data_IF_011289809287
#
_entry.id   IF_011289809287
#
_cell.length_a   1.000
_cell.length_b   1.000
_cell.length_c   1.000
_cell.angle_alpha   90.00
_cell.angle_beta   90.00
_cell.angle_gamma   90.00
#
_symmetry.space_group_name_H-M   'P 1'
#
loop_
_entity.id
_entity.type
_entity.pdbx_description
1 polymer ?
#
# COMPACT_ATOMS: atom_id res chain seq x y z
N UNK A 1 -23.63 35.00 12.49
CA UNK A 1 -22.88 34.01 13.26
C UNK A 1 -21.39 33.59 12.26
N UNK A 2 -20.25 33.93 12.35
CA UNK A 2 -19.42 33.57 11.28
C UNK A 2 -18.66 32.15 11.47
N UNK A 3 -18.74 31.63 10.58
CA UNK A 3 -18.43 29.66 10.59
C UNK A 3 -16.88 30.15 11.09
N UNK A 4 -16.23 28.94 11.49
CA UNK A 4 -15.01 29.24 11.92
C UNK A 4 -13.76 29.60 10.27
N UNK A 5 -13.27 30.24 10.37
CA UNK A 5 -12.06 30.80 9.11
C UNK A 5 -11.48 29.80 8.46
N UNK A 6 -11.91 28.74 7.33
CA UNK A 6 -11.42 27.66 7.02
C UNK A 6 -10.34 27.90 6.77
N UNK A 7 -9.17 29.26 6.57
CA UNK A 7 -7.26 29.20 6.61
C UNK A 7 -7.14 29.81 8.14
N UNK A 8 -7.53 29.28 8.95
CA UNK A 8 -7.01 29.45 10.15
C UNK A 8 -5.67 28.83 11.03
N UNK A 9 -5.35 27.45 9.99
CA UNK A 9 -4.49 27.14 10.39
C UNK A 9 -3.10 27.05 9.52
N UNK A 10 -3.49 27.60 8.24
CA UNK A 10 -1.71 27.97 7.61
C UNK A 10 -1.10 28.98 7.79
N UNK A 11 0.25 28.75 8.28
CA UNK A 11 1.35 29.35 8.30
C UNK A 11 1.74 30.51 6.94
N UNK A 12 1.58 31.58 7.40
CA UNK A 12 1.41 32.71 5.84
C UNK A 12 2.94 32.29 5.28
N UNK A 13 3.20 32.38 3.92
CA UNK A 13 4.61 32.04 3.47
C UNK A 13 5.03 30.85 3.40
N UNK A 14 4.43 30.02 4.16
CA UNK A 14 5.09 28.58 4.22
C UNK A 14 4.67 27.59 3.06
N UNK A 15 4.33 28.22 2.08
CA UNK A 15 3.89 26.69 1.17
C UNK A 15 2.94 26.17 1.57
N UNK A 16 2.17 26.67 2.24
CA UNK A 16 0.55 25.62 2.59
C UNK A 16 0.95 25.23 3.80
N UNK A 17 1.77 24.92 4.48
CA UNK A 17 2.12 23.95 5.61
C UNK A 17 1.19 24.46 6.83
N UNK A 18 0.04 23.28 6.89
CA UNK A 18 -0.63 23.84 8.72
C UNK A 18 -0.12 23.68 9.32
N UNK A 19 -0.77 24.35 10.72
CA UNK A 19 -0.40 23.74 12.02
C UNK A 19 -1.20 22.67 12.68
N UNK A 20 -1.13 22.00 13.71
CA UNK A 20 -1.13 21.24 13.99
C UNK A 20 -1.84 19.65 13.05
N UNK A 21 -2.37 19.29 13.91
CA UNK A 21 -2.99 17.99 13.24
C UNK A 21 -3.89 18.60 11.92
N UNK A 22 -3.62 17.65 10.76
CA UNK A 22 -4.46 18.27 9.58
C UNK A 22 -5.61 17.81 9.92
N UNK A 23 -6.80 18.75 8.82
CA UNK A 23 -8.33 17.86 8.45
C UNK A 23 -8.20 16.40 8.23
N UNK A 24 -8.85 16.33 8.76
CA UNK A 24 -9.01 14.74 8.33
C UNK A 24 -10.32 14.84 7.51
N UNK A 25 -11.48 15.58 7.30
CA UNK A 25 -12.32 15.34 6.05
C UNK A 25 -12.02 16.53 5.23
N UNK A 26 -11.99 16.20 4.09
CA UNK A 26 -11.89 17.05 2.74
C UNK A 26 -13.35 16.72 2.05
N UNK A 27 -14.38 16.47 2.44
CA UNK A 27 -15.55 16.43 1.77
C UNK A 27 -15.83 17.33 1.14
N UNK A 28 -16.16 17.91 0.19
CA UNK A 28 -16.96 19.34 -0.18
C UNK A 28 -16.05 20.26 -0.90
N UNK A 29 -14.45 20.16 -0.54
CA UNK A 29 -14.04 20.68 -0.71
C UNK A 29 -13.78 21.20 -2.31
N UNK A 30 -13.53 22.64 -2.83
CA UNK A 30 -13.23 22.90 -4.20
C UNK A 30 -12.14 23.31 -4.88
N UNK A 31 -10.87 22.46 -5.51
CA UNK A 31 -10.25 22.51 -5.76
C UNK A 31 -9.62 22.99 -7.53
N UNK A 32 -8.86 23.57 -7.88
CA UNK A 32 -8.29 24.06 -9.11
C UNK A 32 -6.78 22.94 -9.30
N UNK A 33 -7.16 22.55 -10.58
CA UNK A 33 -5.99 20.91 -10.39
C UNK A 33 -5.23 22.02 -11.81
N UNK A 34 -3.38 22.22 -11.08
CA UNK A 34 -2.66 22.76 -12.45
C UNK A 34 -2.09 21.33 -13.13
N UNK A 35 -1.73 21.30 -14.25
CA UNK A 35 -1.01 20.35 -15.07
C UNK A 35 -0.06 20.96 -16.11
N UNK A 36 1.43 20.32 -15.82
CA UNK A 36 2.46 20.70 -17.12
C UNK A 36 2.66 20.02 -18.36
N UNK A 37 2.14 20.22 -19.03
CA UNK A 37 2.42 19.10 -20.35
C UNK A 37 0.91 18.34 -20.73
N UNK A 38 0.93 17.33 -21.24
CA UNK A 38 0.16 16.44 -21.78
C UNK A 38 0.11 14.93 -21.50
N UNK A 39 -0.03 15.01 -19.74
CA UNK A 39 0.18 14.36 -19.27
C UNK A 39 -1.19 13.83 -18.70
N UNK A 40 -1.45 12.41 -18.51
CA UNK A 40 -2.23 11.30 -18.13
C UNK A 40 -2.48 11.98 -16.65
N UNK A 41 -3.81 12.56 -16.54
CA UNK A 41 -4.29 13.14 -14.87
C UNK A 41 -5.46 11.45 -14.15
N UNK A 42 -5.78 10.48 -14.51
CA UNK A 42 -6.86 9.96 -14.45
C UNK A 42 -6.57 9.50 -13.13
N UNK A 43 -5.80 8.72 -13.03
CA UNK A 43 -5.31 8.43 -11.57
C UNK A 43 -5.15 9.59 -10.51
N UNK A 44 -4.62 11.25 -10.49
CA UNK A 44 -4.51 11.66 -9.84
C UNK A 44 -5.98 12.04 -9.64
N UNK A 45 -6.87 12.45 -10.95
CA UNK A 45 -7.90 12.71 -10.39
C UNK A 45 -8.97 12.20 -9.63
N UNK A 46 -8.53 10.56 -9.86
CA UNK A 46 -9.09 9.47 -8.84
C UNK A 46 -8.77 9.62 -8.01
N UNK A 47 -7.65 10.04 -7.23
CA UNK A 47 -7.28 10.04 -5.96
C UNK A 47 -8.33 11.42 -5.39
N UNK A 48 -8.19 12.45 -5.94
CA UNK A 48 -8.82 13.95 -5.13
C UNK A 48 -10.06 13.65 -5.37
N UNK A 49 -11.03 12.59 -6.18
CA UNK A 49 -12.29 12.01 -5.99
C UNK A 49 -12.73 11.13 -4.83
N UNK A 50 -11.72 10.23 -4.16
CA UNK A 50 -11.33 8.88 -3.21
C UNK A 50 -11.88 10.17 -1.87
N UNK A 51 -10.96 11.57 -2.04
CA UNK A 51 -11.49 12.43 -0.89
C UNK A 51 -12.54 13.37 -0.89
N UNK A 52 -13.80 13.01 -1.73
CA UNK A 52 -14.01 13.76 -1.69
C UNK A 52 -14.35 15.64 -2.30
N UNK A 53 -12.87 15.75 -3.12
CA UNK A 53 -12.68 16.88 -3.02
C UNK A 53 -13.19 16.86 -4.58
N UNK A 54 -13.58 17.77 -5.15
CA UNK A 54 -14.48 18.67 -6.30
C UNK A 54 -13.35 19.77 -7.23
N UNK A 55 -12.67 19.28 -8.14
CA UNK A 55 -12.03 19.48 -9.31
C UNK A 55 -13.10 20.07 -9.87
N UNK A 56 -12.78 21.66 -9.78
CA UNK A 56 -13.79 22.75 -10.62
C UNK A 56 -13.38 23.06 -11.86
N UNK A 57 -11.84 23.02 -12.24
CA UNK A 57 -11.17 23.32 -13.25
C UNK A 57 -9.64 22.66 -13.81
N UNK A 58 -9.57 21.96 -15.00
CA UNK A 58 -8.35 21.60 -14.77
C UNK A 58 -7.18 22.57 -16.12
N UNK A 59 -6.49 22.98 -15.17
CA UNK A 59 -5.48 24.07 -16.33
C UNK A 59 -4.67 23.83 -16.22
N UNK A 60 -3.94 23.19 -18.16
CA UNK A 60 -2.73 22.87 -18.73
C UNK A 60 -2.25 23.90 -18.91
N UNK A 61 -0.98 23.65 -18.96
CA UNK A 61 -0.07 24.91 -19.26
C UNK A 61 1.01 24.03 -20.18
N UNK A 62 0.89 24.02 -21.29
CA UNK A 62 1.88 23.43 -22.10
C UNK A 62 3.64 23.57 -21.96
N UNK A 63 4.33 22.76 -22.83
CA UNK A 63 5.84 23.14 -22.28
C UNK A 63 6.55 22.28 -21.17
N UNK A 64 8.10 22.44 -20.71
CA UNK A 64 8.84 22.23 -19.83
C UNK A 64 8.56 23.29 -18.04
N UNK A 65 8.37 22.38 -17.23
CA UNK A 65 8.12 22.54 -15.95
C UNK A 65 8.86 24.15 -15.28
N UNK A 66 8.39 25.55 -14.57
CA UNK A 66 8.87 26.20 -14.32
C UNK A 66 9.71 25.47 -13.24
N UNK A 67 11.33 25.31 -12.83
CA UNK A 67 12.31 25.37 -11.78
C UNK A 67 11.56 25.91 -10.65
N UNK A 68 11.52 27.18 -10.85
CA UNK A 68 11.16 28.39 -9.39
C UNK A 68 9.61 28.10 -8.78
N UNK A 69 8.68 28.01 -10.22
CA UNK A 69 6.85 28.15 -9.73
C UNK A 69 5.83 26.89 -10.38
N UNK A 70 6.43 26.44 -11.05
CA UNK A 70 5.77 24.80 -11.74
C UNK A 70 5.34 25.51 -13.19
N UNK A 71 4.41 26.70 -12.87
CA UNK A 71 3.88 27.45 -13.86
C UNK A 71 4.78 28.35 -13.95
N UNK A 72 4.69 29.30 -15.48
CA UNK A 72 5.22 30.93 -15.32
C UNK A 72 4.32 31.72 -14.79
N UNK A 73 5.09 32.52 -14.42
CA UNK A 73 4.66 33.42 -13.47
C UNK A 73 4.01 34.45 -13.96
N UNK A 74 3.30 34.51 -15.44
CA UNK A 74 2.50 35.71 -15.87
C UNK A 74 1.24 34.49 -15.92
N UNK A 75 0.98 33.16 -15.75
CA UNK A 75 -0.11 32.21 -15.78
C UNK A 75 -0.55 32.06 -14.51
N UNK A 76 0.19 32.18 -13.61
CA UNK A 76 0.32 32.33 -11.85
C UNK A 76 -0.80 33.42 -12.00
N UNK A 77 -0.21 34.51 -12.22
CA UNK A 77 -0.83 36.13 -11.83
C UNK A 77 -2.22 36.11 -12.32
N UNK A 78 -2.71 35.64 -13.82
CA UNK A 78 -3.58 35.25 -14.48
C UNK A 78 -4.91 34.39 -13.68
N UNK A 79 -3.84 33.53 -13.09
CA UNK A 79 -4.91 32.26 -11.78
C UNK A 79 -5.77 33.16 -11.26
N UNK A 80 -4.34 34.30 -10.25
CA UNK A 80 -4.61 34.69 -9.03
C UNK A 80 -5.51 36.12 -9.38
N UNK A 81 -5.72 36.61 -10.60
CA UNK A 81 -6.77 37.44 -10.76
C UNK A 81 -7.98 36.93 -10.99
N UNK A 82 -8.60 35.90 -11.81
CA UNK A 82 -9.10 35.15 -12.00
C UNK A 82 -9.92 34.27 -10.50
N UNK A 83 -9.54 34.01 -9.49
CA UNK A 83 -9.55 33.43 -8.09
C UNK A 83 -10.13 34.60 -7.47
N UNK A 84 -9.65 35.93 -7.77
CA UNK A 84 -9.73 36.99 -6.87
C UNK A 84 -11.42 37.46 -7.08
N UNK A 85 -11.96 37.79 -8.64
CA UNK A 85 -12.65 37.84 -8.61
C UNK A 85 -14.17 37.16 -8.22
N UNK A 86 -13.87 36.15 -7.40
CA UNK A 86 -14.70 35.47 -6.78
C UNK A 86 -16.11 35.09 -6.94
N UNK A 87 -16.58 35.03 -8.44
CA UNK A 87 -17.46 35.00 -9.09
C UNK A 87 -18.01 33.53 -9.16
N UNK A 88 -18.89 32.96 -9.96
CA UNK A 88 -19.33 31.84 -10.51
C UNK A 88 -18.55 30.54 -9.74
N UNK A 89 -18.25 29.45 -10.58
CA UNK A 89 -17.67 28.24 -9.92
C UNK A 89 -16.29 28.19 -9.32
N UNK A 90 -15.31 29.43 -9.37
CA UNK A 90 -14.36 29.56 -8.62
C UNK A 90 -14.40 30.40 -7.17
N UNK A 91 -15.97 31.21 -6.94
CA UNK A 91 -15.72 31.50 -5.31
C UNK A 91 -15.77 30.86 -4.22
N UNK A 92 -15.54 29.84 -4.36
CA UNK A 92 -15.21 28.82 -2.93
C UNK A 92 -13.98 27.47 -3.50
N UNK A 93 -13.51 28.15 -4.37
CA UNK A 93 -11.65 27.23 -4.48
C UNK A 93 -10.94 27.65 -3.09
N UNK A 94 -10.48 26.46 -2.66
CA UNK A 94 -10.10 26.30 -1.14
C UNK A 94 -8.72 25.82 -1.03
N UNK A 95 -8.41 25.48 -2.53
CA UNK A 95 -6.98 24.24 -2.76
C UNK A 95 -6.64 24.30 -4.18
N UNK A 96 -5.25 24.39 -4.10
CA UNK A 96 -4.89 23.93 -5.54
C UNK A 96 -3.98 23.02 -5.35
N UNK A 97 -4.27 21.95 -6.53
CA UNK A 97 -3.39 20.59 -7.15
C UNK A 97 -2.64 20.94 -8.07
N UNK A 98 -0.93 20.53 -7.81
CA UNK A 98 -0.32 19.75 -8.66
C UNK A 98 -0.24 18.76 -9.05
N UNK A 99 -0.44 18.25 -10.35
CA UNK A 99 -0.29 17.27 -10.50
C UNK A 99 1.54 16.68 -11.08
N UNK A 100 2.26 17.05 -10.10
CA UNK A 100 3.34 16.31 -9.87
C UNK A 100 3.96 16.31 -8.36
N UNK A 101 5.15 15.72 -7.91
CA UNK A 101 5.79 16.19 -6.76
C UNK A 101 6.93 17.16 -6.69
N UNK A 102 5.92 18.30 -6.57
CA UNK A 102 6.41 19.72 -6.25
C UNK A 102 7.73 19.72 -5.64
N UNK A 103 9.29 20.49 -5.69
CA UNK A 103 9.62 20.98 -5.26
C UNK A 103 9.45 22.02 -4.14
N UNK A 104 10.03 22.21 -3.32
CA UNK A 104 9.60 23.32 -2.12
C UNK A 104 9.30 24.35 -1.89
N UNK A 105 10.53 24.91 -3.19
CA UNK A 105 10.68 25.85 -3.91
C UNK A 105 9.14 26.45 -4.57
N UNK A 106 8.68 25.35 -5.46
CA UNK A 106 7.68 25.95 -6.42
C UNK A 106 6.70 25.85 -5.37
N UNK A 107 6.60 25.02 -4.43
CA UNK A 107 5.16 25.10 -3.41
C UNK A 107 5.12 26.55 -2.79
N UNK A 108 6.41 26.84 -2.17
CA UNK A 108 6.42 28.01 -1.65
C UNK A 108 6.16 29.28 -2.52
N UNK A 109 6.39 29.60 -3.87
CA UNK A 109 5.92 30.35 -4.53
C UNK A 109 4.63 30.56 -5.04
N UNK A 110 4.47 29.18 -5.10
CA UNK A 110 2.99 29.19 -5.86
C UNK A 110 2.02 29.81 -4.57
N UNK A 111 2.10 29.51 -3.37
CA UNK A 111 1.41 29.74 -2.00
C UNK A 111 1.57 31.60 -1.82
N UNK A 112 2.46 31.84 -2.30
CA UNK A 112 2.73 33.50 -1.90
C UNK A 112 2.19 34.47 -3.32
N UNK A 113 2.20 33.69 -4.08
CA UNK A 113 1.35 34.29 -5.91
C UNK A 113 -0.16 34.31 -5.13
N UNK A 114 -0.61 33.18 -5.08
CA UNK A 114 -2.29 32.89 -4.99
C UNK A 114 -2.66 32.68 -3.74
N UNK A 115 -1.84 32.94 -2.33
CA UNK A 115 -2.31 32.89 -1.08
C UNK A 115 -3.40 31.63 -0.79
N UNK A 116 -3.78 30.70 -1.37
CA UNK A 116 -4.58 29.47 -1.07
C UNK A 116 -3.59 28.34 -1.00
N UNK A 117 -4.20 27.59 -0.02
CA UNK A 117 -3.30 26.04 0.51
C UNK A 117 -3.39 25.52 -1.06
N UNK A 118 -2.22 24.75 -0.84
CA UNK A 118 -1.34 23.90 -2.19
C UNK A 118 -0.73 23.10 -2.01
N UNK A 119 -1.41 21.55 -2.69
CA UNK A 119 -1.23 20.54 -2.53
C UNK A 119 -0.28 19.83 -3.77
N UNK A 120 0.81 19.36 -3.90
CA UNK A 120 1.61 18.67 -4.55
C UNK A 120 1.09 16.94 -4.73
N UNK A 121 1.13 15.93 -5.20
CA UNK A 121 0.95 14.29 -5.20
C UNK A 121 1.23 14.44 -3.63
N UNK A 122 2.54 14.32 -3.11
CA UNK A 122 2.39 14.13 -1.89
C UNK A 122 1.95 14.58 -0.42
N UNK A 123 1.57 15.78 -0.60
CA UNK A 123 0.35 16.39 0.09
C UNK A 123 -0.48 15.88 -0.22
N UNK A 124 -1.44 15.41 -1.11
CA UNK A 124 -2.58 14.75 -1.67
C UNK A 124 -2.09 12.78 -0.79
N UNK A 125 -1.04 12.79 -1.20
CA UNK A 125 -1.30 10.94 -0.82
C UNK A 125 -1.34 10.82 1.03
N UNK A 126 -0.29 12.08 1.57
CA UNK A 126 -0.44 12.21 3.11
C UNK A 126 -1.86 12.43 3.59
N UNK A 127 -2.62 13.58 3.25
CA UNK A 127 -3.85 13.65 3.52
C UNK A 127 -5.08 12.83 2.85
N UNK A 128 -4.87 11.56 2.05
CA UNK A 128 -5.48 10.40 1.99
C UNK A 128 -4.93 9.11 3.01
N UNK A 129 -4.08 8.85 2.98
CA UNK A 129 -3.33 7.91 4.12
C UNK A 129 -3.71 8.42 5.87
N UNK A 130 -3.73 10.18 5.96
CA UNK A 130 -4.52 10.75 7.30
C UNK A 130 -5.53 9.97 7.31
N UNK A 131 -7.06 10.42 6.13
CA UNK A 131 -8.09 10.10 6.63
C UNK A 131 -8.03 8.42 6.59
N UNK A 132 -7.81 7.22 6.36
CA UNK A 132 -7.52 5.91 6.05
C UNK A 132 -6.68 5.36 7.71
N UNK A 133 -5.76 6.30 8.14
CA UNK A 133 -5.07 5.77 9.33
C UNK A 133 -6.41 5.47 10.77
N UNK A 134 -6.42 4.40 11.08
CA UNK A 134 -7.29 3.66 11.70
C UNK A 134 -6.30 3.43 12.92
N UNK A 135 -5.16 2.86 13.16
CA UNK A 135 -4.49 2.51 14.39
C UNK A 135 -3.80 3.42 14.91
N UNK A 136 -3.10 3.33 16.17
CA UNK A 136 -2.19 4.16 16.22
C UNK A 136 -0.36 4.13 15.81
N UNK A 137 -0.49 3.06 15.18
CA UNK A 137 0.88 2.90 14.16
C UNK A 137 0.79 3.51 13.07
N UNK A 138 -0.11 3.60 12.53
CA UNK A 138 -0.43 3.81 11.51
C UNK A 138 -0.51 5.50 10.91
N UNK A 139 -1.06 6.13 12.24
CA UNK A 139 -1.46 7.49 12.72
C UNK A 139 -0.07 7.84 13.11
N UNK A 140 1.11 7.45 13.79
CA UNK A 140 2.00 7.61 14.19
C UNK A 140 2.90 7.73 12.38
N UNK A 141 2.86 7.01 11.65
CA UNK A 141 3.78 6.99 10.50
C UNK A 141 3.50 7.73 9.44
N UNK A 142 2.38 8.08 9.10
CA UNK A 142 1.35 9.15 8.44
C UNK A 142 1.83 10.83 8.88
N UNK A 143 1.72 10.60 10.27
CA UNK A 143 2.24 12.23 10.67
C UNK A 143 3.94 11.85 10.90
N UNK A 144 4.57 11.49 11.08
CA UNK A 144 6.00 11.44 10.49
C UNK A 144 6.36 12.22 9.08
N UNK A 145 5.53 11.25 8.56
CA UNK A 145 6.07 11.37 6.62
C UNK A 145 5.51 12.52 6.78
N UNK A 146 4.09 13.27 7.23
CA UNK A 146 3.86 14.56 6.71
C UNK A 146 4.77 15.62 7.83
N UNK A 147 5.11 15.66 8.98
CA UNK A 147 5.69 16.42 9.25
C UNK A 147 7.41 16.50 8.52
N UNK A 148 7.65 15.38 8.07
CA UNK A 148 9.21 15.64 7.55
C UNK A 148 8.85 16.58 6.34
N UNK A 149 7.62 16.33 5.45
CA UNK A 149 7.19 17.38 4.34
C UNK A 149 6.97 18.76 4.56
N UNK A 150 6.43 19.08 5.85
CA UNK A 150 6.38 20.01 6.16
C UNK A 150 7.73 20.91 6.86
N UNK A 151 8.29 20.08 7.11
CA UNK A 151 9.81 20.61 7.95
C UNK A 151 10.61 20.84 6.56
N UNK A 152 10.69 20.08 5.57
CA UNK A 152 11.80 20.58 4.14
C UNK A 152 10.96 22.01 3.57
N UNK A 153 9.88 22.05 3.25
CA UNK A 153 9.12 23.36 2.87
C UNK A 153 9.36 24.32 3.74
N UNK A 154 8.97 24.29 5.18
CA UNK A 154 9.47 25.72 5.99
C UNK A 154 10.70 26.04 5.91
N UNK A 155 12.03 25.02 5.62
CA UNK A 155 13.40 25.41 5.69
C UNK A 155 13.23 25.99 4.32
N UNK A 156 12.77 25.89 3.24
CA UNK A 156 12.99 26.52 1.96
C UNK A 156 11.95 28.16 2.28
N UNK A 157 10.91 28.24 2.29
CA UNK A 157 10.31 29.28 3.21
C UNK A 157 11.19 30.35 4.43
N UNK A 158 11.88 29.83 5.20
CA UNK A 158 13.07 30.46 5.72
C UNK A 158 13.99 30.84 4.63
N UNK A 159 14.60 30.26 4.21
CA UNK A 159 15.71 30.70 2.82
C UNK A 159 15.38 31.42 1.93
N UNK A 160 14.21 31.87 1.42
CA UNK A 160 13.24 32.67 0.85
C UNK A 160 13.18 33.96 1.50
N UNK A 161 12.66 33.94 2.86
CA UNK A 161 12.65 35.13 3.64
C UNK A 161 13.99 36.08 3.86
N UNK A 162 14.77 35.28 4.11
CA UNK A 162 16.43 35.37 4.61
C UNK A 162 16.77 35.97 3.26
N UNK A 163 16.66 35.45 1.76
CA UNK A 163 17.31 35.88 0.63
C UNK A 163 16.53 37.18 0.24
N UNK A 164 15.38 37.39 0.57
CA UNK A 164 14.67 38.71 -0.16
C UNK A 164 15.02 39.81 0.73
N UNK A 165 15.47 39.82 1.91
CA UNK A 165 15.86 40.88 3.33
C UNK A 165 17.10 41.53 3.13
N UNK A 166 17.31 42.66 3.13
CA UNK A 166 18.43 43.49 3.06
C UNK A 166 18.69 43.51 4.86
N UNK A 167 19.76 42.98 4.81
CA UNK A 167 20.50 42.59 6.84
C UNK A 167 20.71 43.54 7.22
N UNK A 168 19.11 43.38 7.97
CA UNK A 168 18.60 44.65 9.63
C UNK A 168 17.50 44.68 9.60
N UNK A 169 16.63 44.03 9.15
CA UNK A 169 15.09 44.51 9.30
C UNK A 169 13.96 43.13 9.20
N UNK A 170 14.64 42.22 9.26
CA UNK A 170 13.75 41.60 8.77
C UNK A 170 13.53 39.96 9.86
N UNK A 171 14.17 39.74 10.99
CA UNK A 171 14.31 39.08 11.78
C UNK A 171 13.08 37.81 12.47
N UNK A 172 12.04 38.73 12.32
CA UNK A 172 10.34 38.21 13.25
C UNK A 172 10.13 37.12 12.59
N UNK A 173 9.79 37.20 11.46
CA UNK A 173 9.12 36.25 10.48
C UNK A 173 10.23 34.64 10.27
N UNK A 174 11.07 35.17 10.18
CA UNK A 174 12.34 33.60 9.99
C UNK A 174 13.03 33.14 10.92
N UNK A 175 12.74 33.82 12.25
CA UNK A 175 12.57 33.42 13.56
C UNK A 175 11.40 32.49 14.23
N UNK A 176 10.44 32.96 14.05
CA UNK A 176 9.31 32.44 14.21
C UNK A 176 8.82 30.70 13.24
N UNK A 177 9.66 30.96 12.05
CA UNK A 177 9.62 29.61 11.09
C UNK A 177 10.40 28.64 12.03
N UNK A 178 11.68 29.15 12.31
CA UNK A 178 12.80 28.22 12.99
C UNK A 178 12.35 27.90 14.21
N UNK A 179 11.13 28.57 14.94
CA UNK A 179 10.91 27.94 16.20
C UNK A 179 10.04 26.72 15.66
N UNK A 180 9.37 27.31 14.96
CA UNK A 180 8.29 26.16 14.43
C UNK A 180 8.98 24.53 14.07
N UNK A 181 10.05 24.62 13.30
CA UNK A 181 11.07 24.00 12.90
C UNK A 181 11.85 22.84 13.78
N UNK A 182 12.01 23.80 14.84
CA UNK A 182 12.48 23.02 16.07
C UNK A 182 11.87 22.51 17.09
N UNK A 183 10.26 22.80 17.24
CA UNK A 183 9.24 22.38 17.76
C UNK A 183 8.56 20.92 16.46
N UNK A 184 9.11 21.18 15.33
CA UNK A 184 8.78 19.42 14.79
C UNK A 184 9.76 18.65 14.93
N UNK A 185 11.03 19.13 14.57
CA UNK A 185 12.24 18.36 15.10
C UNK A 185 11.82 17.25 16.60
N UNK A 186 11.27 18.34 18.01
CA UNK A 186 11.10 17.29 19.09
C UNK A 186 10.04 16.54 18.83
N UNK A 187 9.10 16.66 18.22
CA UNK A 187 7.97 15.68 17.71
C UNK A 187 8.06 14.71 16.83
N UNK A 188 9.17 14.88 15.67
CA UNK A 188 9.58 13.78 15.01
C UNK A 188 10.03 12.94 15.94
N UNK A 189 11.49 13.19 16.72
CA UNK A 189 12.34 12.57 17.36
C UNK A 189 10.89 11.39 18.29
N UNK A 190 10.33 12.37 19.55
CA UNK A 190 9.15 11.72 20.13
C UNK A 190 8.94 10.67 18.73
N UNK A 191 7.99 10.56 17.73
CA UNK A 191 6.92 9.79 17.13
C UNK A 191 7.90 8.71 17.41
N UNK A 192 9.33 8.47 16.29
CA UNK A 192 10.37 7.68 15.66
C UNK A 192 10.71 7.01 17.02
N UNK A 193 10.14 7.23 18.14
CA UNK A 193 11.17 6.62 19.64
C UNK A 193 9.75 6.10 19.37
N UNK A 194 8.81 6.35 19.84
CA UNK A 194 7.40 5.38 19.81
C UNK A 194 7.19 4.24 18.37
N UNK A 195 7.26 5.04 17.33
CA UNK A 195 7.18 4.07 15.88
C UNK A 195 8.10 2.61 15.90
N UNK A 196 9.21 3.16 16.89
CA UNK A 196 10.40 2.03 17.17
C UNK A 196 9.99 0.88 17.86
N UNK A 197 9.19 1.26 19.11
CA UNK A 197 8.79 0.56 19.87
C UNK A 197 7.83 -0.53 19.20
N UNK A 198 7.14 -0.07 18.16
CA UNK A 198 5.97 -0.50 17.90
C UNK A 198 6.89 -1.54 16.43
N UNK A 199 7.48 -1.07 15.77
CA UNK A 199 8.17 -2.03 14.25
C UNK A 199 8.72 -3.35 15.11
N UNK A 200 10.06 -2.97 16.33
CA UNK A 200 10.24 -3.97 17.54
C UNK A 200 9.60 -5.08 17.60
N UNK A 201 8.33 -4.48 18.81
CA UNK A 201 6.84 -5.57 18.77
C UNK A 201 6.42 -6.42 17.58
N UNK A 202 5.87 -5.66 16.20
CA UNK A 202 5.75 -6.11 15.32
C UNK A 202 6.58 -7.37 14.60
N UNK A 203 7.60 -7.26 14.70
CA UNK A 203 8.94 -7.90 14.42
C UNK A 203 9.22 -9.51 15.22
N UNK A 204 8.90 -9.55 16.92
CA UNK A 204 8.95 -10.30 17.70
C UNK A 204 7.70 -10.94 17.21
N UNK A 205 6.67 -10.68 17.11
CA UNK A 205 5.65 -11.47 16.72
C UNK A 205 5.44 -11.98 15.36
N UNK A 206 5.97 -11.53 14.31
CA UNK A 206 6.77 -12.26 13.24
C UNK A 206 7.46 -13.50 13.44
N UNK A 207 8.29 -13.03 14.07
CA UNK A 207 9.55 -14.62 14.80
C UNK A 207 9.01 -15.61 15.41
N UNK A 208 8.04 -15.02 16.06
CA UNK A 208 7.40 -16.07 17.25
C UNK A 208 6.06 -16.83 16.29
N UNK A 209 5.67 -16.49 15.03
CA UNK A 209 4.67 -17.30 14.08
C UNK A 209 5.74 -18.24 13.31
N UNK A 210 6.71 -17.38 13.21
CA UNK A 210 7.75 -18.16 12.04
C UNK A 210 8.42 -19.57 12.98
N UNK A 211 8.61 -19.27 14.16
CA UNK A 211 9.10 -20.65 15.15
C UNK A 211 8.17 -21.95 15.04
N UNK A 212 7.08 -21.25 15.51
CA UNK A 212 5.60 -21.74 15.53
C UNK A 212 5.24 -22.51 14.42
N UNK A 213 6.61 -22.66 13.32
CA UNK A 213 5.64 -23.17 11.82
C UNK A 213 4.44 -22.57 11.36
N UNK A 214 4.23 -21.59 11.41
CA UNK A 214 2.84 -20.86 10.79
C UNK A 214 3.59 -20.17 9.60
N UNK A 215 3.08 -20.52 8.50
CA UNK A 215 3.11 -19.61 7.10
C UNK A 215 2.21 -19.17 6.65
N UNK A 216 2.85 -18.04 6.04
CA UNK A 216 2.60 -16.72 5.78
C UNK A 216 2.03 -16.37 4.42
N UNK A 217 1.02 -16.17 3.25
CA UNK A 217 1.50 -15.42 2.38
C UNK A 217 1.32 -14.05 1.88
N UNK A 218 1.57 -13.57 1.87
CA UNK A 218 1.74 -12.18 1.30
C UNK A 218 1.45 -11.25 -0.34
N UNK A 219 0.06 -10.35 0.08
CA UNK A 219 -0.59 -9.67 -1.06
C UNK A 219 0.44 -8.50 -1.16
N UNK A 220 0.79 -8.40 -2.37
CA UNK A 220 1.56 -6.95 -2.92
C UNK A 220 0.82 -7.21 -4.47
N UNK A 221 1.21 -5.50 -5.03
CA UNK A 221 0.31 -5.45 -5.91
C UNK A 221 -0.07 -3.29 -5.76
N UNK A 222 -0.39 -3.09 -7.20
CA UNK A 222 -0.54 -1.93 -7.56
C UNK A 222 -2.16 -1.71 -6.69
N UNK A 223 -2.41 -0.63 -6.68
CA UNK A 223 -3.63 0.29 -6.10
C UNK A 223 -4.49 -0.45 -6.72
N UNK A 224 -5.69 -0.72 -6.15
CA UNK A 224 -6.97 -1.18 -6.92
C UNK A 224 -6.08 -2.80 -7.55
N UNK A 225 -5.43 -3.59 -7.35
CA UNK A 225 -5.07 -4.66 -8.18
C UNK A 225 -6.00 -6.11 -7.51
N UNK A 226 -7.19 -5.33 -6.52
CA UNK A 226 -8.15 -6.54 -6.09
C UNK A 226 -7.33 -7.82 -4.83
N UNK A 227 -6.30 -6.73 -4.27
CA UNK A 227 -5.52 -7.22 -2.67
C UNK A 227 -6.63 -7.66 -2.01
N UNK A 228 -7.29 -6.89 -1.43
CA UNK A 228 -8.45 -7.10 -0.42
C UNK A 228 -9.58 -7.49 -0.80
N UNK A 229 -9.92 -7.65 -1.98
CA UNK A 229 -11.33 -8.95 -2.35
C UNK A 229 -10.49 -10.44 -2.41
N UNK A 230 -9.07 -10.58 -2.68
CA UNK A 230 -8.34 -11.65 -2.97
C UNK A 230 -8.43 -11.87 -1.61
N UNK A 231 -8.29 -11.26 -0.69
CA UNK A 231 -7.74 -11.83 0.74
C UNK A 231 -8.94 -11.96 1.67
N UNK A 232 -10.06 -11.35 1.51
CA UNK A 232 -11.57 -12.01 1.48
C UNK A 232 -11.46 -13.22 0.91
N UNK A 233 -11.23 -13.14 -0.33
CA UNK A 233 -11.89 -14.57 -0.80
C UNK A 233 -11.19 -16.01 -0.44
N UNK A 234 -10.03 -15.70 -0.01
CA UNK A 234 -9.02 -16.55 0.49
C UNK A 234 -9.34 -16.87 2.70
N UNK A 235 -9.46 -15.81 3.00
CA UNK A 235 -9.56 -15.85 4.36
C UNK A 235 -10.87 -16.16 4.80
N UNK A 236 -11.63 -15.56 4.40
CA UNK A 236 -13.24 -16.05 4.70
C UNK A 236 -13.93 -14.52 5.91
N UNK A 237 -12.34 -13.78 5.95
CA UNK A 237 -13.03 -12.91 7.20
C UNK A 237 -13.94 -11.22 6.45
N UNK A 238 -14.60 -11.04 6.94
CA UNK A 238 -15.27 -10.13 6.41
C UNK A 238 -14.11 -8.95 6.77
N UNK A 239 -14.04 -7.99 5.26
CA UNK A 239 -12.67 -6.76 5.43
C UNK A 239 -13.73 -6.28 4.37
N UNK A 240 -13.85 -4.57 5.18
CA UNK A 240 -14.24 -4.08 4.49
C UNK A 240 -13.72 -3.31 2.67
N UNK A 241 -13.84 -4.06 2.03
CA UNK A 241 -13.96 -3.74 0.40
C UNK A 241 -14.39 -2.35 -0.16
N UNK A 242 -13.98 -1.94 -0.19
CA UNK A 242 -14.00 -0.19 -0.95
C UNK A 242 -13.80 -0.30 -2.00
N UNK A 243 -14.53 0.12 -3.73
CA UNK A 243 -13.39 0.11 -4.34
C UNK A 243 -13.13 1.72 -4.52
N UNK A 244 -12.09 1.91 -2.95
CA UNK A 244 -11.66 3.49 -2.56
C UNK A 244 -9.72 2.96 -2.94
N UNK A 245 -9.38 3.82 -3.51
CA UNK A 245 -7.83 3.94 -3.33
C UNK A 245 -6.89 3.86 -2.31
N UNK A 246 -6.19 2.63 -1.87
CA UNK A 246 -5.91 2.59 -0.24
C UNK A 246 -6.75 2.82 1.03
N UNK A 247 -7.45 1.52 0.64
CA UNK A 247 -8.78 0.77 1.33
C UNK A 247 -7.77 0.26 2.77
N UNK A 248 -6.99 -0.21 2.56
CA UNK A 248 -5.46 -0.68 3.02
C UNK A 248 -4.21 0.16 3.59
N UNK A 249 -4.34 0.45 4.72
CA UNK A 249 -3.38 1.13 5.21
C UNK A 249 -2.15 0.41 6.40
N UNK A 250 -3.14 -0.58 6.93
CA UNK A 250 -1.95 -1.04 8.11
C UNK A 250 -2.26 -2.86 7.38
N UNK A 251 -1.29 -3.78 7.56
CA UNK A 251 -1.24 -5.09 7.58
C UNK A 251 -2.52 -5.59 8.22
N UNK A 252 -3.26 -6.72 7.57
CA UNK A 252 -4.22 -6.62 7.51
C UNK A 252 -4.01 -8.46 7.72
N UNK A 253 -4.14 -9.44 8.82
CA UNK A 253 -3.52 -10.40 8.46
C UNK A 253 -5.16 -11.36 8.93
N UNK A 254 -5.41 -12.35 8.39
CA UNK A 254 -6.57 -13.25 8.02
C UNK A 254 -6.04 -14.58 8.16
N UNK A 255 -6.63 -15.74 8.57
CA UNK A 255 -6.25 -16.84 8.37
C UNK A 255 -7.16 -17.61 7.03
N UNK A 256 -6.20 -17.94 6.10
CA UNK A 256 -6.43 -18.83 5.03
C UNK A 256 -6.76 -20.41 5.46
N UNK A 257 -5.98 -21.08 6.17
CA UNK A 257 -6.32 -22.29 6.24
C UNK A 257 -6.29 -22.75 7.89
N UNK A 258 -6.76 -23.59 8.56
CA UNK A 258 -6.51 -24.09 9.84
C UNK A 258 -5.45 -25.09 10.46
N UNK A 259 -5.00 -26.24 9.73
CA UNK A 259 -4.42 -26.96 9.36
C UNK A 259 -4.01 -27.10 7.99
N UNK A 260 -2.78 -27.13 7.69
CA UNK A 260 -1.75 -26.67 8.36
C UNK A 260 -2.25 -25.11 8.41
N UNK A 261 -2.07 -24.29 9.92
CA UNK A 261 -1.81 -22.92 9.58
C UNK A 261 -0.82 -22.18 8.91
N UNK A 262 -1.75 -21.54 7.76
CA UNK A 262 -1.73 -20.27 7.05
C UNK A 262 -2.28 -18.87 6.98
N UNK A 263 -1.78 -18.06 6.98
CA UNK A 263 -1.63 -16.87 7.57
C UNK A 263 -1.78 -16.16 5.65
N UNK A 264 -2.62 -15.30 5.33
CA UNK A 264 -2.57 -14.21 4.38
C UNK A 264 -2.45 -12.99 4.87
N UNK A 265 -1.73 -12.42 4.30
CA UNK A 265 -1.26 -10.51 4.65
C UNK A 265 -1.60 -9.71 3.69
N UNK A 266 -2.71 -9.22 3.83
CA UNK A 266 -3.28 -8.00 3.44
C UNK A 266 -2.41 -6.50 3.06
N UNK A 267 -1.78 -6.16 2.19
CA UNK A 267 -0.80 -5.23 2.75
C UNK A 267 -1.09 -3.55 1.46
N UNK A 268 -0.61 -2.41 1.78
CA UNK A 268 -0.66 -0.74 0.81
C UNK A 268 -0.63 -1.51 -0.32
N UNK A 269 -1.00 -1.05 -1.07
CA UNK A 269 -1.15 -1.12 -2.81
C UNK A 269 0.34 -0.10 -3.25
N UNK A 270 0.84 -0.43 -4.03
CA UNK A 270 1.39 0.27 -4.69
C UNK A 270 1.12 1.10 -5.73
N UNK A 271 1.49 2.65 -5.35
CA UNK A 271 1.19 3.69 -7.07
C UNK A 271 2.48 4.48 -7.20
N UNK A 272 2.08 4.94 -8.19
CA UNK A 272 3.31 6.14 -9.15
C UNK A 272 4.12 7.02 -8.31
N UNK A 273 5.30 6.77 -8.67
CA UNK A 273 6.04 8.37 -7.89
C UNK A 273 5.54 8.57 -6.27
N UNK A 274 5.09 7.52 -5.49
CA UNK A 274 5.40 7.72 -3.87
C UNK A 274 7.01 8.42 -3.44
N UNK A 275 7.13 9.33 -2.95
CA UNK A 275 8.35 10.28 -2.35
C UNK A 275 8.84 9.10 -1.20
N UNK A 276 10.28 8.82 -1.54
CA UNK A 276 10.97 7.91 -0.77
C UNK A 276 10.64 8.12 1.12
N UNK A 277 10.53 9.31 1.33
CA UNK A 277 10.38 9.99 2.55
C UNK A 277 8.95 9.68 3.30
N UNK A 278 7.81 9.27 2.17
CA UNK A 278 6.78 8.75 2.46
C UNK A 278 6.76 7.28 2.81
N UNK A 279 7.29 7.07 1.75
CA UNK A 279 7.83 4.78 1.91
C UNK A 279 7.90 4.82 2.83
N UNK A 280 9.46 5.66 3.23
CA UNK A 280 10.48 4.90 4.32
C UNK A 280 9.04 4.99 6.32
N UNK A 281 8.46 5.68 6.11
CA UNK A 281 7.13 5.52 7.14
C UNK A 281 6.79 4.07 7.16
N UNK A 282 6.27 3.59 6.00
CA UNK A 282 5.43 2.64 6.03
C UNK A 282 6.59 1.22 5.79
N UNK A 283 7.51 0.93 6.28
CA UNK A 283 8.56 -0.09 5.79
C UNK A 283 7.88 -1.06 6.93
N UNK A 284 7.12 -0.93 8.26
CA UNK A 284 6.84 -1.85 8.66
C UNK A 284 5.22 -2.26 8.12
N UNK A 285 5.05 -1.46 7.43
CA UNK A 285 3.79 -2.14 7.01
C UNK A 285 3.87 -3.07 5.39
N UNK A 286 5.05 -2.73 4.81
CA UNK A 286 5.14 -3.71 3.74
C UNK A 286 6.26 -5.18 4.56
N UNK A 287 6.84 -5.40 5.34
CA UNK A 287 7.76 -6.09 6.32
C UNK A 287 6.84 -7.39 6.43
N UNK A 288 5.26 -7.10 6.52
CA UNK A 288 4.38 -7.84 6.74
C UNK A 288 4.31 -8.95 5.40
N UNK A 289 4.68 -8.62 4.29
CA UNK A 289 4.27 -9.43 3.16
C UNK A 289 5.96 -9.54 2.44
N UNK A 290 7.11 -9.13 3.04
CA UNK A 290 8.51 -9.02 2.37
C UNK A 290 8.58 -10.67 3.17
N UNK A 291 8.50 -10.45 4.36
CA UNK A 291 9.24 -11.74 5.25
C UNK A 291 7.96 -12.91 5.41
N UNK A 292 7.03 -12.96 4.17
CA UNK A 292 5.89 -14.08 4.01
C UNK A 292 6.84 -15.32 3.36
N UNK A 293 6.35 -16.10 3.22
CA UNK A 293 6.74 -17.44 2.84
C UNK A 293 6.61 -17.13 0.87
N UNK A 294 5.55 -16.71 0.80
CA UNK A 294 5.01 -16.68 -1.06
C UNK A 294 4.56 -15.43 -0.63
N UNK A 295 4.63 -14.31 -1.82
CA UNK A 295 4.43 -13.25 -2.05
C UNK A 295 3.60 -13.56 -3.67
N UNK A 296 1.90 -12.93 -3.60
CA UNK A 296 1.08 -13.00 -4.30
C UNK A 296 1.20 -11.49 -5.18
N UNK A 297 1.92 -11.51 -6.16
CA UNK A 297 2.13 -10.69 -6.68
C UNK A 297 0.91 -10.27 -7.75
N UNK A 298 -0.32 -9.20 -7.42
CA UNK A 298 -1.41 -8.86 -7.86
C UNK A 298 -1.37 -8.06 -8.82
N UNK A 299 -1.93 -8.36 -10.15
CA UNK A 299 -1.97 -7.49 -11.49
C UNK A 299 -3.61 -7.26 -11.87
N UNK A 300 -4.16 -6.20 -12.27
CA UNK A 300 -5.44 -5.92 -12.76
C UNK A 300 -5.12 -6.20 -14.26
N UNK A 301 -6.29 -7.25 -14.10
CA UNK A 301 -6.47 -8.58 -15.68
C UNK A 301 -7.00 -7.30 -16.54
N UNK A 302 -8.08 -6.81 -16.04
CA UNK A 302 -8.80 -5.42 -16.63
C UNK A 302 -8.53 -4.10 -17.18
N UNK A 303 -6.95 -3.92 -17.13
CA UNK A 303 -6.16 -2.92 -17.40
C UNK A 303 -5.72 -3.45 -18.63
N UNK A 304 -5.56 -2.02 -19.33
CA UNK A 304 -5.00 -2.30 -21.11
C UNK A 304 -3.27 -2.82 -20.87
N UNK A 305 -3.03 -3.41 -21.84
CA UNK A 305 -1.94 -4.71 -22.03
C UNK A 305 -0.48 -3.60 -21.36
N UNK A 306 -0.68 -2.40 -21.94
CA UNK A 306 0.48 -1.45 -21.60
C UNK A 306 0.69 -0.66 -20.06
N UNK A 307 -0.58 -0.48 -19.70
CA UNK A 307 -0.87 -0.15 -18.16
C UNK A 307 -0.47 -1.74 -17.25
N UNK A 308 -0.68 -2.73 -17.85
CA UNK A 308 -0.66 -4.42 -17.47
C UNK A 308 0.71 -3.98 -16.66
N UNK A 309 1.62 -4.00 -18.09
CA UNK A 309 3.29 -3.66 -18.22
C UNK A 309 3.50 -2.78 -17.52
N UNK A 310 3.37 -1.88 -17.31
CA UNK A 310 3.56 -0.56 -16.78
C UNK A 310 3.27 -0.69 -15.41
N UNK A 311 2.38 -1.11 -14.42
CA UNK A 311 2.27 -1.49 -13.37
C UNK A 311 2.84 -2.62 -12.47
N UNK A 312 2.94 -3.72 -13.61
CA UNK A 312 3.69 -4.88 -13.54
C UNK A 312 5.45 -4.38 -12.82
N UNK A 313 5.98 -3.94 -13.66
CA UNK A 313 7.05 -3.58 -13.50
C UNK A 313 7.43 -2.66 -12.46
N UNK A 314 6.46 -1.07 -12.03
CA UNK A 314 6.76 -0.44 -11.11
C UNK A 314 6.83 -1.54 -9.33
N UNK A 315 5.91 -2.01 -9.46
CA UNK A 315 5.66 -3.21 -8.31
C UNK A 315 7.27 -3.91 -8.52
N UNK A 316 7.59 -4.80 -9.14
CA UNK A 316 8.69 -5.77 -9.15
C UNK A 316 9.95 -4.48 -8.84
N UNK A 317 9.91 -3.57 -9.21
CA UNK A 317 11.14 -2.52 -9.38
C UNK A 317 10.91 -2.38 -7.37
N UNK A 318 10.19 -1.47 -7.31
CA UNK A 318 9.75 -1.54 -5.79
C UNK A 318 10.08 -2.54 -4.84
N UNK A 319 9.47 -3.68 -4.96
CA UNK A 319 9.71 -4.93 -4.44
C UNK A 319 11.57 -5.11 -4.02
N UNK A 320 12.11 -5.00 -5.57
CA UNK A 320 13.90 -5.42 -5.83
C UNK A 320 14.16 -4.39 -4.44
N UNK A 321 14.59 -3.02 -4.65
CA UNK A 321 14.68 -2.01 -3.75
C UNK A 321 14.72 -2.01 -2.27
N UNK A 322 13.42 -2.54 -1.99
CA UNK A 322 13.53 -2.88 -0.83
C UNK A 322 13.81 -4.10 0.12
N UNK A 323 13.74 -5.30 -0.95
CA UNK A 323 14.52 -6.23 -0.53
C UNK A 323 15.88 -6.11 -0.29
N UNK A 324 16.73 -5.24 -1.25
CA UNK A 324 18.12 -4.41 -1.19
C UNK A 324 18.21 -3.61 0.32
N UNK A 325 17.41 -3.11 0.30
CA UNK A 325 17.58 -2.35 1.32
C UNK A 325 17.37 -3.13 3.07
N UNK A 326 16.47 -4.31 3.11
CA UNK A 326 16.52 -4.93 4.33
C UNK A 326 17.04 -5.53 4.75
N UNK A 327 18.26 -5.97 3.57
CA UNK A 327 19.01 -7.19 4.19
C UNK A 327 18.27 -8.53 4.47
N UNK A 328 17.02 -8.98 4.01
CA UNK A 328 16.69 -10.62 3.89
C UNK A 328 17.74 -11.55 3.34
N UNK A 329 17.37 -12.20 4.46
CA UNK A 329 18.18 -12.96 4.03
C UNK A 329 17.58 -14.21 3.79
N UNK A 330 16.14 -14.21 3.46
CA UNK A 330 14.52 -14.87 2.98
C UNK A 330 14.40 -14.58 1.79
N UNK A 331 14.74 -16.09 0.84
CA UNK A 331 14.57 -16.20 -0.24
C UNK A 331 12.74 -16.10 -0.04
N UNK A 332 11.76 -15.35 -0.64
CA UNK A 332 10.33 -15.92 -0.81
C UNK A 332 9.93 -16.62 -2.01
N UNK A 333 9.37 -17.04 -2.58
CA UNK A 333 8.80 -17.76 -3.97
C UNK A 333 7.56 -16.35 -4.10
N UNK A 334 7.87 -15.53 -5.43
CA UNK A 334 6.63 -14.99 -5.75
C UNK A 334 6.39 -15.43 -6.87
N UNK A 335 4.73 -15.35 -6.97
CA UNK A 335 3.95 -16.28 -7.74
C UNK A 335 2.69 -14.48 -8.47
N UNK A 336 2.73 -14.75 -9.57
CA UNK A 336 1.70 -13.81 -10.46
C UNK A 336 0.61 -13.85 -10.40
N UNK A 337 -0.49 -13.39 -9.95
CA UNK A 337 -2.06 -13.33 -10.00
C UNK A 337 -2.22 -12.27 -10.55
N UNK A 338 -2.93 -12.55 -11.84
CA UNK A 338 -4.04 -11.60 -12.87
C UNK A 338 -5.53 -11.49 -12.00
N UNK A 339 -5.87 -11.08 -11.43
CA UNK A 339 -6.76 -10.46 -10.80
C UNK A 339 -8.25 -9.77 -12.11
N UNK A 340 -9.70 -9.58 -11.42
CA UNK A 340 -10.72 -9.70 -12.65
C UNK A 340 -10.84 -10.18 -13.50
N UNK A 341 -10.65 -11.28 -14.37
CA UNK A 341 -10.53 -11.80 -15.07
C UNK A 341 -12.13 -12.02 -15.85
N UNK A 342 -13.00 -11.47 -14.90
CA UNK A 342 -14.56 -11.68 -15.03
C UNK A 342 -14.97 -10.49 -16.34
N UNK A 343 -14.02 -9.46 -15.72
CA UNK A 343 -13.97 -7.97 -16.86
C UNK A 343 -13.76 -8.31 -18.24
N UNK A 344 -13.08 -9.31 -18.90
CA UNK A 344 -12.30 -9.07 -19.67
C UNK A 344 -12.18 -9.96 -20.47
N UNK A 345 -12.25 -10.16 -22.13
CA UNK A 345 -12.90 -10.63 -23.48
C UNK A 345 -11.30 -12.01 -23.26
N UNK A 346 -11.81 -13.05 -24.15
CA UNK A 346 -10.93 -14.32 -24.27
C UNK A 346 -9.65 -13.33 -25.14
N UNK A 347 -9.70 -12.53 -26.15
CA UNK A 347 -8.53 -12.12 -27.04
C UNK A 347 -7.88 -11.46 -26.19
N UNK A 348 -8.44 -10.59 -24.95
CA UNK A 348 -7.47 -10.02 -24.10
C UNK A 348 -7.13 -11.01 -23.40
N UNK A 349 -7.35 -11.43 -22.90
CA UNK A 349 -6.63 -12.61 -22.07
C UNK A 349 -5.35 -13.44 -23.01
N UNK A 350 -5.32 -13.82 -24.24
CA UNK A 350 -5.14 -13.92 -25.28
C UNK A 350 -3.66 -13.17 -25.07
N UNK A 351 -3.84 -11.93 -25.65
CA UNK A 351 -2.79 -10.90 -25.49
C UNK A 351 -1.98 -10.83 -24.42
N UNK A 352 -2.90 -10.89 -22.74
CA UNK A 352 -1.59 -11.20 -21.57
C UNK A 352 -0.80 -12.24 -21.75
N UNK A 353 -1.64 -13.48 -22.05
CA UNK A 353 -0.74 -14.82 -22.44
C UNK A 353 0.20 -14.78 -23.00
N UNK A 354 0.14 -14.27 -24.27
CA UNK A 354 1.61 -13.37 -25.27
C UNK A 354 2.57 -13.19 -24.29
N UNK A 355 2.17 -12.15 -24.06
CA UNK A 355 2.94 -11.17 -22.69
C UNK A 355 3.68 -12.33 -21.83
N UNK A 356 2.87 -13.41 -20.82
CA UNK A 356 3.29 -13.49 -19.96
C UNK A 356 4.60 -14.67 -20.66
N UNK A 357 4.26 -15.16 -21.76
CA UNK A 357 5.16 -15.98 -22.31
C UNK A 357 6.48 -15.25 -22.89
N UNK A 358 6.49 -13.89 -23.71
CA UNK A 358 7.64 -13.25 -23.80
C UNK A 358 8.51 -12.89 -22.50
N UNK A 359 7.99 -12.57 -21.55
CA UNK A 359 8.53 -12.31 -20.22
C UNK A 359 8.75 -13.53 -19.00
N UNK A 360 8.84 -14.72 -19.96
CA UNK A 360 9.05 -15.96 -19.33
C UNK A 360 8.39 -16.14 -17.99
N UNK A 361 7.39 -15.43 -17.73
CA UNK A 361 6.71 -15.28 -16.01
C UNK A 361 6.30 -16.57 -15.53
N UNK A 362 7.08 -17.02 -14.68
CA UNK A 362 6.22 -18.32 -13.71
C UNK A 362 5.39 -18.58 -12.91
N UNK A 363 4.54 -19.55 -12.70
CA UNK A 363 3.24 -20.05 -11.57
C UNK A 363 2.45 -18.46 -11.43
N UNK A 364 1.90 -18.18 -12.88
CA UNK A 364 0.77 -17.68 -12.98
C UNK A 364 -0.18 -17.54 -12.70
N UNK A 365 -1.37 -17.34 -12.80
CA UNK A 365 -2.68 -17.51 -12.09
C UNK A 365 -3.80 -16.19 -12.34
N UNK A 366 -4.83 -16.88 -12.84
CA UNK A 366 -5.65 -15.86 -13.38
C UNK A 366 -6.88 -16.12 -12.23
N UNK A 367 -7.44 -14.87 -12.12
CA UNK A 367 -8.62 -15.34 -10.85
C UNK A 367 -9.62 -14.37 -11.23
N UNK A 368 -10.48 -14.62 -10.81
CA UNK A 368 -11.86 -13.73 -10.37
C UNK A 368 -12.04 -13.57 -8.50
N UNK A 369 -12.02 -13.10 -8.04
CA UNK A 369 -12.41 -13.01 -6.79
C UNK A 369 -14.06 -12.57 -6.23
N UNK A 370 -14.47 -12.16 -7.37
CA UNK A 370 -16.16 -12.19 -7.29
C UNK A 370 -16.71 -13.76 -8.01
N UNK A 371 -16.61 -14.19 -9.18
CA UNK A 371 -17.23 -15.19 -9.18
C UNK A 371 -16.88 -16.64 -8.54
N UNK A 372 -15.41 -16.28 -8.11
CA UNK A 372 -14.65 -17.40 -7.53
C UNK A 372 -13.74 -18.59 -8.67
N UNK A 373 -13.77 -17.91 -9.94
CA UNK A 373 -13.17 -18.88 -10.74
C UNK A 373 -11.47 -18.68 -10.45
N UNK A 374 -10.90 -19.82 -10.71
CA UNK A 374 -9.63 -19.53 -10.44
C UNK A 374 -9.42 -19.65 -8.93
N UNK A 375 -9.90 -19.38 -7.95
CA UNK A 375 -9.33 -19.31 -6.30
C UNK A 375 -8.75 -20.62 -5.75
N UNK A 376 -9.29 -21.88 -6.34
CA UNK A 376 -8.89 -23.24 -5.60
C UNK A 376 -7.73 -23.63 -6.56
N UNK A 377 -7.52 -23.56 -7.58
CA UNK A 377 -6.33 -23.38 -8.44
C UNK A 377 -5.31 -22.94 -7.74
N UNK A 378 -5.40 -21.34 -7.79
CA UNK A 378 -4.58 -20.75 -6.81
C UNK A 378 -4.47 -21.09 -5.24
N UNK A 379 -5.34 -21.36 -4.53
CA UNK A 379 -5.35 -22.31 -3.29
C UNK A 379 -3.74 -23.53 -3.42
N UNK A 380 -4.52 -24.27 -4.05
CA UNK A 380 -3.61 -25.77 -4.58
C UNK A 380 -1.97 -25.22 -5.08
N UNK A 381 -2.02 -24.27 -5.82
CA UNK A 381 -0.40 -23.79 -6.09
C UNK A 381 0.07 -23.28 -4.76
N UNK A 382 -0.43 -22.25 -4.26
CA UNK A 382 -0.29 -22.07 -2.87
C UNK A 382 0.51 -23.20 -1.98
N UNK A 383 -0.28 -24.04 -1.77
CA UNK A 383 -0.11 -25.62 -0.78
C UNK A 383 1.54 -26.08 -1.44
N UNK A 384 1.22 -26.25 -2.91
CA UNK A 384 2.40 -26.91 -3.19
C UNK A 384 3.49 -26.29 -3.48
N UNK A 385 3.83 -25.16 -3.16
CA UNK A 385 4.20 -24.34 -3.22
C UNK A 385 5.39 -23.79 -1.83
N UNK A 386 4.42 -24.14 -0.57
CA UNK A 386 4.47 -24.49 0.43
C UNK A 386 5.25 -25.75 0.83
N UNK A 387 4.30 -26.94 0.46
CA UNK A 387 4.72 -27.98 1.26
C UNK A 387 5.25 -28.82 0.48
N UNK A 388 5.50 -28.88 -1.11
CA UNK A 388 5.88 -29.56 -2.18
C UNK A 388 4.99 -30.70 -2.91
N UNK A 389 5.32 -31.74 -2.69
CA UNK A 389 4.10 -32.68 -3.68
C UNK A 389 3.09 -32.68 -2.80
N UNK A 390 1.68 -33.09 -3.39
CA UNK A 390 1.07 -34.06 -2.25
C UNK A 390 0.98 -35.58 -1.94
N UNK A 391 1.24 -35.94 -0.86
CA UNK A 391 1.61 -36.66 -0.24
C UNK A 391 0.35 -37.96 -0.12
N UNK A 392 0.10 -39.03 -0.26
CA UNK A 392 -0.29 -40.39 0.02
C UNK A 392 0.07 -40.89 0.72
N UNK A 393 -0.78 -41.05 1.99
CA UNK A 393 -0.62 -41.81 3.17
C UNK A 393 -1.38 -42.76 3.67
N UNK A 394 -0.88 -43.93 4.15
CA UNK A 394 -2.14 -45.13 5.07
C UNK A 394 -2.04 -45.06 6.01
N UNK A 395 -3.34 -45.02 6.56
CA UNK A 395 -3.19 -44.86 8.67
C UNK A 395 -3.71 -46.38 8.61
N UNK A 396 -3.30 -47.15 9.79
CA UNK A 396 -3.91 -48.71 10.59
C UNK A 396 -4.40 -48.13 11.11
N UNK A 397 -5.94 -48.59 11.01
CA UNK A 397 -6.73 -48.17 12.50
C UNK A 397 -6.63 -48.78 13.79
N UNK A 398 -6.48 -50.19 13.21
CA UNK A 398 -6.31 -51.58 13.99
C UNK A 398 -5.14 -51.19 15.25
N UNK A 399 -4.12 -50.87 15.23
CA UNK A 399 -3.05 -50.31 16.40
C UNK A 399 -3.95 -49.66 17.62
N UNK A 400 -4.33 -50.38 18.33
CA UNK A 400 -4.81 -50.13 20.18
C UNK A 400 -5.04 -48.54 20.42
N UNK A 401 -6.05 -47.89 19.56
CA UNK A 401 -6.43 -46.53 19.58
C UNK A 401 -4.86 -45.38 19.15
N UNK A 402 -4.09 -46.02 18.90
CA UNK A 402 -2.83 -45.45 18.03
C UNK A 402 -3.22 -44.48 16.35
N UNK A 403 -4.17 -45.75 15.97
CA UNK A 403 -4.24 -44.77 14.61
C UNK A 403 -5.69 -44.06 14.34
N UNK A 404 -6.00 -43.56 15.77
CA UNK A 404 -6.75 -42.35 15.46
C UNK A 404 -5.91 -41.39 16.44
N UNK A 405 -5.12 -41.47 17.27
CA UNK A 405 -4.46 -40.40 17.39
C UNK A 405 -3.29 -40.08 16.05
N UNK A 406 -3.39 -41.07 15.28
CA UNK A 406 -1.93 -40.77 14.27
C UNK A 406 -2.81 -39.57 13.21
N UNK A 407 -4.31 -40.18 13.02
CA UNK A 407 -5.37 -39.32 11.92
C UNK A 407 -5.49 -38.11 12.68
N UNK A 408 -5.56 -38.08 13.64
CA UNK A 408 -6.03 -37.06 14.66
C UNK A 408 -4.47 -35.56 14.39
N UNK A 409 -3.33 -36.17 14.34
CA UNK A 409 -1.78 -35.76 14.15
C UNK A 409 -1.68 -35.20 13.00
N UNK A 410 -2.35 -35.95 12.14
CA UNK A 410 -2.49 -35.67 10.62
C UNK A 410 -3.14 -34.62 10.46
N UNK A 411 -5.03 -34.29 11.04
CA UNK A 411 -5.55 -33.51 10.86
C UNK A 411 -5.35 -32.16 11.68
N UNK A 412 -4.54 -32.20 12.43
CA UNK A 412 -3.86 -30.53 13.07
C UNK A 412 -2.71 -30.16 12.18
N UNK A 413 -1.37 -31.18 11.48
CA UNK A 413 -0.36 -30.44 11.18
C UNK A 413 -0.41 -30.68 9.32
N UNK A 414 -1.88 -31.37 9.13
CA UNK A 414 -1.61 -31.17 7.38
C UNK A 414 -2.74 -30.94 6.78
N UNK A 415 -3.62 -30.66 5.55
CA UNK A 415 -4.46 -30.28 4.83
C UNK A 415 -4.82 -31.59 4.24
N UNK A 416 -5.88 -32.14 5.07
CA UNK A 416 -6.15 -33.56 3.85
C UNK A 416 -7.22 -32.94 2.52
N UNK A 417 -6.52 -34.06 1.14
CA UNK A 417 -7.40 -33.08 0.36
C UNK A 417 -9.01 -34.31 0.18
N UNK A 418 -8.39 -35.76 -0.08
CA UNK A 418 -9.10 -36.84 -0.07
C UNK A 418 -8.81 -37.90 0.99
N UNK A 419 -9.77 -38.23 1.09
CA UNK A 419 -9.83 -39.13 2.42
C UNK A 419 -10.80 -40.63 2.11
N UNK A 420 -10.20 -41.67 2.30
CA UNK A 420 -10.99 -42.78 1.75
C UNK A 420 -10.66 -44.12 2.75
N UNK A 421 -11.99 -44.89 3.12
CA UNK A 421 -11.51 -46.05 4.70
C UNK A 421 -12.02 -47.22 3.98
N UNK A 422 -10.93 -48.37 4.42
CA UNK A 422 -11.30 -49.24 3.59
C UNK A 422 -10.81 -50.52 4.45
N UNK A 423 -12.27 -51.24 4.94
CA UNK A 423 -11.71 -51.90 5.94
C UNK A 423 -11.07 -51.04 7.83
N UNK A 424 -9.60 -51.60 7.71
CA UNK A 424 -9.03 -51.11 9.24
C UNK A 424 -8.25 -50.31 8.73
N UNK A 425 -8.41 -49.94 7.69
CA UNK A 425 -7.06 -49.08 6.71
C UNK A 425 -8.08 -47.15 6.15
N UNK A 426 -6.88 -46.62 6.28
CA UNK A 426 -7.29 -45.03 6.16
C UNK A 426 -6.42 -44.53 5.04
N UNK A 427 -6.80 -44.42 3.84
CA UNK A 427 -6.00 -43.63 2.72
C UNK A 427 -6.34 -42.16 2.89
N UNK A 428 -5.32 -41.17 3.13
CA UNK A 428 -5.46 -39.56 3.28
C UNK A 428 -4.73 -39.17 1.91
N UNK A 429 -5.09 -38.56 1.14
CA UNK A 429 -3.88 -37.11 0.02
C UNK A 429 -3.76 -36.29 1.20
N UNK A 430 -2.87 -35.60 1.41
CA UNK A 430 -2.42 -34.48 2.32
C UNK A 430 -1.50 -33.71 2.20
N UNK A 431 -1.45 -32.62 1.86
CA UNK A 431 -0.53 -31.19 2.17
C UNK A 431 -0.03 -31.34 3.19
N UNK A 432 1.30 -31.63 3.85
CA UNK A 432 2.24 -31.73 5.00
C UNK A 432 3.74 -31.63 4.90
N UNK A 433 4.17 -30.54 5.66
CA UNK A 433 5.75 -30.34 5.48
C UNK A 433 6.47 -31.53 5.79
N UNK A 434 7.50 -31.68 5.05
CA UNK A 434 8.40 -32.98 5.19
C UNK A 434 8.82 -33.18 6.09
N UNK A 435 9.31 -31.87 7.00
CA UNK A 435 9.86 -31.89 8.27
C UNK A 435 8.80 -32.42 9.58
N UNK A 436 7.47 -32.10 9.20
CA UNK A 436 6.72 -32.58 10.11
C UNK A 436 5.85 -33.78 9.84
N UNK A 437 5.69 -34.70 8.53
CA UNK A 437 5.56 -35.71 7.60
C UNK A 437 6.57 -36.93 8.59
N UNK A 438 8.12 -36.47 8.51
CA UNK A 438 9.01 -37.52 9.22
C UNK A 438 9.13 -37.85 10.63
N UNK A 439 8.58 -36.52 11.49
CA UNK A 439 7.86 -36.53 12.96
C UNK A 439 7.18 -37.35 13.08
N UNK A 440 5.84 -37.09 12.33
CA UNK A 440 4.70 -38.54 12.51
C UNK A 440 5.03 -39.70 12.11
N UNK A 441 5.73 -39.46 11.22
CA UNK A 441 6.42 -41.13 10.74
C UNK A 441 7.24 -42.25 11.85
N UNK A 442 8.16 -41.02 13.26
CA UNK A 442 8.74 -41.29 13.71
C UNK A 442 7.47 -41.32 15.41
N UNK A 443 6.71 -40.73 14.82
CA UNK A 443 6.11 -40.70 16.91
C UNK A 443 5.10 -42.17 16.73
N UNK A 444 4.63 -42.62 15.21
CA UNK A 444 3.61 -43.71 14.99
C UNK A 444 4.01 -44.88 13.99
N UNK A 445 5.49 -45.36 14.40
CA UNK A 445 5.55 -46.62 13.50
C UNK A 445 5.08 -47.18 13.25
N UNK A 446 4.60 -48.05 12.29
CA UNK A 446 3.76 -49.03 11.80
C UNK A 446 2.54 -48.49 11.95
N UNK A 447 2.21 -47.57 12.05
CA UNK A 447 0.60 -47.14 12.15
C UNK A 447 0.33 -45.96 11.10
N UNK A 448 1.66 -45.50 10.15
CA UNK A 448 1.35 -44.62 9.23
C UNK A 448 2.48 -45.14 7.91
N UNK A 449 2.34 -45.40 6.70
CA UNK A 449 2.99 -45.54 6.06
C UNK A 449 2.95 -44.70 4.39
N UNK A 450 3.61 -44.58 3.69
CA UNK A 450 3.26 -43.82 2.36
C UNK A 450 2.97 -45.01 1.51
N UNK A 451 2.21 -44.58 1.08
CA UNK A 451 1.11 -45.20 -0.46
C UNK A 451 2.33 -46.02 -1.64
#
# INVERSE_FOLDING_TARGET
>A
MNGPNANGNVIAGSGGVLLGEGRTNHEGRKALLLVRGDEDTSEYENLVSTMGIHIVEKMIQPGKVNPGSYFGGGRLKLIQETLSIKSGAYKQVSLILLHTNATPRQLVAIDQILGIEVWDRVRLLLALFTSHASSVEARTQVRIAKLLADRTILREAVSVQTTGERAGYGGEGATALQVIISSLNRELTTLRKRLGKHTHSAALRREQRRKQGLNTVGLVGYTNAGKSSLFRALSGKKVLVEDKLFSTLEPTLGQMEKSPRILIADTIGFIDNIPNTALASFKSTFAEALESEIVLHLIDASDSLDEIQRKFMTTKNELNERLTEASFDQTFKTMVVFTKIDRISAKHIAMVRQWIDDEQLHDVHFISSISHQGIDELRHSIFQNLFGSLQSIIVHLSSEGQGQKAVHALYSNGYIVHKREHGEQMFLDIWISESELAKLFHQFPHTIEHK
#
